data_IF_426693606470
#
_entry.id   IF_426693606470
#
_cell.length_a   1.000
_cell.length_b   1.000
_cell.length_c   1.000
_cell.angle_alpha   90.00
_cell.angle_beta   90.00
_cell.angle_gamma   90.00
#
_symmetry.space_group_name_H-M   'P 1'
#
loop_
_entity.id
_entity.type
_entity.pdbx_description
1 polymer ?
#
# COMPACT_ATOMS: atom_id res chain seq x y z
N UNK A 1 0.01 1.09 -9.03
CA UNK A 1 0.61 1.97 -8.62
C UNK A 1 0.25 3.12 -9.58
N UNK A 2 -0.11 4.21 -8.37
CA UNK A 2 -0.91 5.60 -8.94
C UNK A 2 0.03 6.48 -9.55
N UNK A 3 1.11 6.85 -8.95
CA UNK A 3 2.14 7.85 -9.67
C UNK A 3 2.86 7.10 -10.29
N UNK A 4 3.98 7.90 -10.82
CA UNK A 4 4.72 7.56 -11.77
C UNK A 4 6.49 7.29 -10.83
N UNK A 5 5.68 7.30 -9.57
CA UNK A 5 6.95 6.86 -8.49
C UNK A 5 8.66 7.99 -8.50
N UNK A 6 8.62 8.45 -9.77
CA UNK A 6 9.67 9.33 -9.59
C UNK A 6 9.88 10.50 -8.69
N UNK A 7 11.21 10.34 -8.14
CA UNK A 7 11.87 11.04 -6.96
C UNK A 7 13.37 12.27 -7.66
N UNK A 8 12.32 13.94 -7.21
CA UNK A 8 12.87 14.20 -7.34
C UNK A 8 13.39 15.73 -6.19
N UNK A 9 14.63 15.65 -6.02
CA UNK A 9 14.65 16.20 -4.39
C UNK A 9 14.38 17.57 -4.83
N UNK A 10 14.43 18.41 -3.72
CA UNK A 10 14.45 19.99 -3.64
C UNK A 10 15.76 20.87 -4.46
N UNK A 11 16.53 20.32 -5.28
CA UNK A 11 17.19 21.18 -6.36
C UNK A 11 16.82 20.80 -7.59
N UNK A 12 15.94 20.05 -8.05
CA UNK A 12 15.39 19.33 -8.91
C UNK A 12 16.46 18.23 -9.11
N UNK A 13 17.14 18.13 -9.10
CA UNK A 13 18.29 16.38 -9.37
C UNK A 13 17.00 15.47 -9.10
N UNK A 14 17.06 14.55 -10.37
CA UNK A 14 16.55 13.55 -9.93
C UNK A 14 17.16 12.60 -9.47
N UNK A 15 16.71 11.75 -8.03
CA UNK A 15 17.23 10.96 -7.39
C UNK A 15 16.89 9.17 -8.28
N UNK A 16 15.70 9.29 -8.35
CA UNK A 16 15.23 7.80 -9.09
C UNK A 16 13.78 7.89 -10.05
N UNK A 17 14.31 7.68 -11.76
CA UNK A 17 13.46 8.01 -12.69
C UNK A 17 12.45 7.28 -12.78
N UNK A 18 11.72 7.89 -13.61
CA UNK A 18 9.89 6.90 -13.71
C UNK A 18 10.51 5.38 -14.38
N UNK A 19 11.83 4.93 -15.21
CA UNK A 19 12.19 3.90 -15.85
C UNK A 19 12.29 2.96 -14.41
N UNK A 20 13.51 3.82 -13.63
CA UNK A 20 14.13 3.05 -12.65
C UNK A 20 12.64 1.88 -11.64
N UNK A 21 11.95 3.49 -11.47
CA UNK A 21 10.79 2.88 -10.40
C UNK A 21 10.05 2.05 -10.92
N UNK A 22 9.38 2.22 -12.04
CA UNK A 22 8.92 1.10 -12.78
C UNK A 22 9.37 -0.19 -12.45
N UNK A 23 10.79 -0.50 -13.25
CA UNK A 23 11.53 -1.98 -13.40
C UNK A 23 11.51 -2.53 -11.29
N UNK A 24 11.94 -1.68 -10.36
CA UNK A 24 11.95 -1.59 -9.09
C UNK A 24 10.34 -2.13 -8.71
N UNK A 25 9.19 -1.65 -9.06
CA UNK A 25 7.88 -2.29 -9.09
C UNK A 25 7.36 -3.45 -9.23
N UNK A 26 7.99 -3.66 -10.87
CA UNK A 26 7.78 -5.04 -11.33
C UNK A 26 8.52 -6.43 -10.86
N UNK A 27 9.88 -6.06 -9.87
CA UNK A 27 10.46 -6.65 -9.46
C UNK A 27 9.85 -7.04 -8.25
N UNK A 28 9.66 -6.46 -7.57
CA UNK A 28 8.59 -6.33 -6.22
C UNK A 28 7.57 -7.48 -6.55
N UNK A 29 6.77 -6.52 -7.55
CA UNK A 29 5.38 -7.92 -7.94
C UNK A 29 5.39 -9.04 -8.52
N UNK A 30 6.60 -9.33 -9.22
CA UNK A 30 7.21 -10.68 -9.58
C UNK A 30 7.63 -11.59 -8.61
N UNK A 31 7.95 -10.99 -7.49
CA UNK A 31 8.47 -11.68 -6.18
C UNK A 31 6.94 -12.67 -5.30
N UNK A 32 5.79 -11.55 -5.45
CA UNK A 32 5.18 -11.59 -4.39
C UNK A 32 4.03 -12.26 -5.57
N UNK A 33 3.91 -12.51 -6.89
CA UNK A 33 3.06 -13.03 -7.77
C UNK A 33 1.99 -12.17 -7.98
N UNK A 34 2.22 -11.04 -8.07
CA UNK A 34 1.43 -10.07 -7.98
C UNK A 34 1.43 -9.17 -9.96
N UNK A 35 0.25 -8.39 -10.08
CA UNK A 35 0.14 -7.73 -11.75
C UNK A 35 0.56 -6.07 -11.35
N UNK A 36 1.84 -5.61 -11.95
CA UNK A 36 2.09 -4.22 -11.41
C UNK A 36 1.22 -3.12 -12.77
N UNK A 37 0.07 -2.53 -12.16
CA UNK A 37 -0.72 -1.21 -13.34
C UNK A 37 -0.02 -0.64 -12.58
N UNK A 38 0.77 0.88 -13.89
CA UNK A 38 1.02 1.79 -13.29
C UNK A 38 0.25 3.00 -13.90
N UNK A 39 -0.21 4.24 -13.05
CA UNK A 39 -0.57 5.45 -13.46
C UNK A 39 0.60 5.91 -13.61
N UNK A 40 0.17 7.34 -14.30
CA UNK A 40 0.63 8.30 -14.96
C UNK A 40 0.68 9.93 -14.46
N UNK A 41 0.13 9.57 -13.06
CA UNK A 41 -0.20 10.52 -12.25
C UNK A 41 1.17 11.36 -11.04
N UNK A 42 1.77 12.47 -11.32
CA UNK A 42 3.16 12.19 -10.55
C UNK A 42 3.65 12.52 -9.71
N UNK A 43 4.51 12.22 -8.81
CA UNK A 43 4.84 12.26 -7.77
C UNK A 43 4.45 13.44 -7.01
N UNK A 44 3.85 13.20 -5.58
CA UNK A 44 3.75 14.73 -5.01
C UNK A 44 2.88 15.75 -4.88
N UNK A 45 1.85 14.98 -6.45
CA UNK A 45 1.00 15.92 -7.21
C UNK A 45 -0.41 15.54 -6.87
N UNK A 46 -0.58 14.33 -6.25
CA UNK A 46 -1.63 13.57 -6.23
C UNK A 46 -2.99 14.11 -5.50
N UNK A 47 -3.76 14.27 -5.69
CA UNK A 47 -4.73 15.84 -5.06
C UNK A 47 -6.46 14.52 -5.17
N UNK A 48 -7.44 14.55 -4.18
CA UNK A 48 -8.47 13.60 -4.00
C UNK A 48 -9.56 15.09 -5.11
N UNK A 49 -9.63 14.48 -6.24
CA UNK A 49 -10.62 14.91 -7.16
C UNK A 49 -11.30 13.95 -7.80
N UNK A 50 -11.96 14.40 -9.19
CA UNK A 50 -13.08 13.33 -9.53
C UNK A 50 -12.01 12.42 -10.73
N UNK A 51 -10.69 12.94 -11.07
CA UNK A 51 -10.19 12.37 -12.28
C UNK A 51 -9.40 11.40 -11.36
N UNK A 52 -9.25 11.39 -10.23
CA UNK A 52 -8.60 10.33 -9.44
C UNK A 52 -9.43 8.92 -9.17
N UNK A 53 -10.47 9.63 -8.94
CA UNK A 53 -11.94 9.05 -8.38
C UNK A 53 -12.73 7.55 -10.25
N UNK A 54 -12.47 8.61 -11.07
CA UNK A 54 -12.56 7.95 -12.21
C UNK A 54 -11.56 6.96 -12.45
N UNK A 55 -10.26 7.35 -12.71
CA UNK A 55 -9.23 6.38 -12.57
C UNK A 55 -9.21 5.32 -11.72
N UNK A 56 -9.37 5.61 -10.48
CA UNK A 56 -9.43 4.10 -9.34
C UNK A 56 -10.92 3.35 -9.65
N UNK A 57 -12.01 4.00 -10.55
CA UNK A 57 -13.15 3.18 -10.88
C UNK A 57 -12.73 2.77 -11.89
N UNK A 58 -12.24 2.81 -12.87
CA UNK A 58 -12.07 2.10 -13.91
C UNK A 58 -11.17 0.67 -13.79
N UNK A 59 -10.00 0.90 -12.53
CA UNK A 59 -9.69 -0.53 -12.75
C UNK A 59 -10.79 -1.46 -11.72
N UNK A 60 -11.43 -0.81 -10.64
CA UNK A 60 -12.66 -1.62 -9.95
C UNK A 60 -13.29 -2.27 -11.32
N UNK A 61 -13.97 -1.52 -11.92
CA UNK A 61 -14.69 -2.31 -12.97
C UNK A 61 -13.98 -3.07 -14.11
N UNK A 62 -13.01 -3.04 -14.46
CA UNK A 62 -12.34 -3.80 -15.63
C UNK A 62 -11.85 -5.15 -15.15
N UNK A 63 -11.18 -4.77 -13.84
CA UNK A 63 -10.35 -6.09 -13.24
C UNK A 63 -11.79 -6.90 -11.76
N UNK A 64 -13.11 -5.87 -12.19
CA UNK A 64 -14.22 -7.41 -10.70
C UNK A 64 -13.70 -6.90 -9.19
N UNK A 65 -12.85 -5.82 -9.10
CA UNK A 65 -12.25 -5.93 -7.63
C UNK A 65 -13.28 -6.04 -6.66
N UNK A 66 -13.17 -7.12 -5.26
CA UNK A 66 -14.07 -7.59 -4.56
C UNK A 66 -13.48 -7.27 -3.65
N UNK A 67 -12.09 -6.88 -3.02
CA UNK A 67 -11.30 -6.52 -1.95
C UNK A 67 -10.18 -5.23 -2.19
N UNK A 68 -9.80 -4.02 -1.47
CA UNK A 68 -9.21 -2.58 -1.63
C UNK A 68 -8.58 -3.12 -0.85
N UNK A 69 -7.22 -3.10 -0.68
CA UNK A 69 -6.17 -3.07 0.12
C UNK A 69 -5.47 -1.14 -0.25
N UNK A 70 -5.93 -0.35 0.42
CA UNK A 70 -5.51 1.02 0.37
C UNK A 70 -5.01 1.90 1.39
N UNK A 71 -4.09 2.83 1.09
CA UNK A 71 -3.25 3.77 2.15
C UNK A 71 -4.41 3.88 2.98
N UNK A 72 -3.80 4.46 4.26
CA UNK A 72 -4.44 4.82 5.58
C UNK A 72 -4.74 6.55 4.88
N UNK A 73 -6.21 7.02 4.88
CA UNK A 73 -6.28 8.14 4.67
C UNK A 73 -6.14 9.58 5.42
N UNK A 74 -5.24 9.22 6.71
CA UNK A 74 -4.53 10.43 7.45
C UNK A 74 -3.59 9.49 7.22
N UNK A 75 -2.57 9.49 6.35
CA UNK A 75 -1.11 9.25 6.26
C UNK A 75 -0.63 10.79 6.01
N UNK A 76 1.01 10.78 6.56
CA UNK A 76 1.30 12.41 6.14
C UNK A 76 1.68 12.49 5.37
N UNK A 77 2.40 11.50 4.00
CA UNK A 77 1.86 11.93 2.29
C UNK A 77 0.78 11.82 1.69
N UNK A 78 1.28 13.53 1.14
CA UNK A 78 -0.22 13.80 0.69
C UNK A 78 -0.83 13.20 -0.35
N UNK A 79 0.21 12.02 -0.88
CA UNK A 79 -0.37 11.49 -2.04
C UNK A 79 -1.43 9.96 -1.55
N UNK A 80 -0.65 9.66 -0.40
CA UNK A 80 -1.29 8.24 0.09
C UNK A 80 -2.16 8.40 0.84
N UNK A 81 -2.30 10.36 1.41
CA UNK A 81 -4.31 10.36 2.14
C UNK A 81 -5.09 10.84 0.94
N UNK A 82 -4.26 11.28 -0.10
CA UNK A 82 -5.46 11.33 -1.51
C UNK A 82 -5.48 10.05 -2.04
N UNK A 83 -5.15 9.00 -2.51
CA UNK A 83 -5.23 7.64 -2.57
C UNK A 83 -6.76 7.13 -2.36
N UNK A 84 -6.09 7.37 -0.27
CA UNK A 84 -7.06 6.55 0.31
C UNK A 84 -8.23 6.98 0.43
N UNK A 85 -8.47 8.75 0.85
CA UNK A 85 -9.92 9.58 0.49
C UNK A 85 -10.41 9.01 -1.00
N UNK A 86 -9.93 8.68 -2.08
CA UNK A 86 -10.39 8.38 -3.71
C UNK A 86 -10.70 7.26 -3.49
N UNK A 87 -9.48 6.27 -2.77
CA UNK A 87 -10.36 4.67 -2.56
C UNK A 87 -11.83 4.61 -2.13
N UNK A 88 -11.92 5.54 -0.47
CA UNK A 88 -12.90 5.32 0.07
C UNK A 88 -14.10 5.60 -0.97
N UNK A 89 -14.17 6.53 -1.91
CA UNK A 89 -15.20 7.15 -3.04
C UNK A 89 -15.26 5.99 -3.85
N UNK A 90 -14.29 5.51 -4.60
CA UNK A 90 -14.83 4.54 -5.62
C UNK A 90 -14.90 3.42 -5.50
N UNK A 91 -14.53 3.18 -4.41
CA UNK A 91 -15.01 1.56 -3.87
C UNK A 91 -15.94 1.82 -2.81
N UNK A 92 -17.27 2.53 -2.92
CA UNK A 92 -18.05 2.66 -1.85
C UNK A 92 -18.82 1.19 -1.67
N UNK A 93 -19.59 0.98 -3.57
CA UNK A 93 -19.71 -0.78 -3.63
C UNK A 93 -19.29 -1.82 -3.63
N UNK A 94 -17.81 -1.53 -3.17
CA UNK A 94 -16.66 -3.20 -3.00
C UNK A 94 -17.23 -3.73 -1.75
N UNK A 95 -17.14 -4.76 -1.69
CA UNK A 95 -18.16 -5.32 -0.32
C UNK A 95 -16.50 -5.41 0.86
N UNK A 96 -15.54 -5.12 0.24
CA UNK A 96 -14.52 -5.16 1.15
C UNK A 96 -13.25 -4.43 1.14
N UNK A 97 -12.90 -2.83 2.05
CA UNK A 97 -12.32 -2.30 2.12
C UNK A 97 -11.21 -2.10 2.79
N UNK A 98 -9.99 -2.42 3.38
CA UNK A 98 -8.99 -2.53 4.31
C UNK A 98 -7.98 -0.93 4.12
N UNK A 99 -7.43 -0.37 5.19
CA UNK A 99 -6.62 0.55 5.34
C UNK A 99 -5.52 -0.09 6.14
N UNK A 100 -4.36 0.60 5.00
CA UNK A 100 -2.53 -0.19 5.75
C UNK A 100 -2.27 1.18 5.86
N UNK A 101 -0.97 1.30 6.94
CA UNK A 101 -0.03 2.41 7.10
C UNK A 101 0.95 1.96 6.41
N UNK A 102 1.93 2.80 5.91
CA UNK A 102 2.59 2.49 4.91
C UNK A 102 4.22 2.85 5.12
N UNK A 103 4.29 4.00 5.86
CA UNK A 103 5.68 4.30 6.54
C UNK A 103 5.45 4.55 8.60
N UNK A 104 6.33 5.21 8.68
CA UNK A 104 6.72 5.28 10.82
C UNK A 104 6.66 6.31 10.79
N UNK A 105 5.76 7.52 10.40
CA UNK A 105 5.76 8.68 10.64
C UNK A 105 4.63 8.80 11.23
N UNK A 106 4.65 9.42 12.52
CA UNK A 106 3.34 10.10 13.29
C UNK A 106 2.23 10.82 12.64
N UNK A 107 1.36 11.01 12.71
CA UNK A 107 0.26 11.67 12.24
C UNK A 107 -0.50 12.17 14.10
N UNK A 108 -1.21 13.42 13.68
CA UNK A 108 -2.29 13.34 14.90
C UNK A 108 -3.36 12.46 15.28
N UNK A 109 -3.85 11.78 14.29
CA UNK A 109 -4.61 10.76 14.32
C UNK A 109 -4.32 8.95 14.47
N UNK A 110 -5.00 8.38 15.28
CA UNK A 110 -4.47 7.24 15.61
C UNK A 110 -4.72 6.25 14.66
N UNK A 111 -4.45 5.42 13.66
CA UNK A 111 -4.07 4.23 12.84
C UNK A 111 -5.14 3.41 14.21
N UNK A 112 -6.29 2.92 13.56
CA UNK A 112 -7.11 1.73 14.37
C UNK A 112 -6.90 0.49 14.04
N UNK A 113 -5.68 -0.18 13.94
CA UNK A 113 -5.56 -2.06 13.08
C UNK A 113 -6.97 -2.46 13.83
N UNK A 114 -7.53 -3.44 13.22
CA UNK A 114 -7.92 -4.37 13.90
C UNK A 114 -8.25 -5.67 13.11
N UNK A 115 -7.61 -5.76 11.74
CA UNK A 115 -7.78 -6.56 11.28
C UNK A 115 -6.53 -7.13 11.03
N UNK A 116 -6.15 -8.48 11.49
CA UNK A 116 -4.65 -9.06 11.32
C UNK A 116 -4.70 -10.20 10.62
N UNK A 117 -3.66 -10.11 9.84
CA UNK A 117 -3.28 -11.17 9.04
C UNK A 117 -1.94 -12.19 8.89
N UNK A 118 -1.93 -13.22 9.30
CA UNK A 118 -0.83 -14.37 10.13
C UNK A 118 0.07 -13.76 8.54
N UNK A 119 1.20 -13.34 8.62
CA UNK A 119 2.58 -13.57 7.26
C UNK A 119 3.76 -14.16 7.95
N UNK A 120 3.35 -14.78 8.84
CA UNK A 120 4.61 -15.84 9.76
C UNK A 120 5.62 -16.68 8.25
N UNK A 121 4.71 -17.39 7.70
CA UNK A 121 5.09 -18.02 6.66
C UNK A 121 5.71 -17.33 5.29
N UNK A 122 5.59 -15.77 5.29
CA UNK A 122 5.94 -14.93 3.81
C UNK A 122 6.44 -13.90 4.01
N UNK A 123 6.97 -13.89 5.98
CA UNK A 123 7.81 -12.32 5.94
C UNK A 123 9.27 -12.30 4.99
N UNK A 124 9.92 -13.13 4.84
CA UNK A 124 11.33 -13.38 4.09
C UNK A 124 10.62 -13.20 2.56
N UNK A 125 9.68 -13.54 1.95
CA UNK A 125 8.87 -13.30 0.84
C UNK A 125 8.73 -11.68 0.88
N UNK A 126 7.84 -10.66 1.87
CA UNK A 126 7.82 -9.51 2.25
C UNK A 126 8.34 -8.81 1.92
N UNK A 127 9.83 -9.20 2.86
CA UNK A 127 10.99 -8.65 2.83
C UNK A 127 12.37 -7.99 1.38
N UNK A 128 11.91 -9.65 0.89
CA UNK A 128 12.02 -9.84 -0.57
C UNK A 128 11.94 -8.66 -1.60
N UNK A 129 10.25 -8.77 -1.64
CA UNK A 129 10.08 -7.40 -2.31
C UNK A 129 10.12 -6.02 -1.88
N UNK A 130 9.84 -6.03 -0.52
CA UNK A 130 10.46 -4.33 -0.25
C UNK A 130 12.00 -4.18 -0.34
N UNK A 131 13.09 -5.23 -0.28
CA UNK A 131 14.30 -4.99 -0.99
C UNK A 131 14.26 -4.48 -2.79
N UNK A 132 13.26 -5.37 -3.13
CA UNK A 132 13.23 -5.24 -4.67
C UNK A 132 13.33 -3.83 -4.86
N UNK A 133 13.02 -2.95 -4.20
CA UNK A 133 12.71 -1.40 -4.63
C UNK A 133 14.06 -0.77 -4.08
N UNK A 134 14.92 -1.00 -4.49
CA UNK A 134 16.77 -1.01 -4.64
C UNK A 134 16.69 0.60 -3.99
N UNK A 135 16.53 1.48 -4.84
CA UNK A 135 16.63 2.73 -4.69
C UNK A 135 15.90 3.36 -3.27
N UNK A 136 15.09 2.86 -2.84
CA UNK A 136 14.50 3.53 -1.66
C UNK A 136 15.06 3.02 -0.56
N UNK A 137 15.33 1.99 -0.59
CA UNK A 137 15.83 0.17 0.31
C UNK A 137 18.00 0.97 0.78
N UNK A 138 18.38 1.61 -0.93
CA UNK A 138 19.35 2.32 -0.25
C UNK A 138 19.55 3.48 0.16
N UNK A 139 18.29 4.41 0.10
CA UNK A 139 18.21 5.74 1.05
C UNK A 139 17.88 5.41 2.38
N UNK A 140 17.44 5.02 2.86
CA UNK A 140 16.68 4.16 3.89
C UNK A 140 17.39 3.64 4.87
N UNK A 141 18.12 2.51 4.37
CA UNK A 141 19.28 1.85 4.91
C UNK A 141 18.33 1.00 5.74
N UNK A 142 19.37 0.20 6.30
CA UNK A 142 18.87 -1.21 6.96
C UNK A 142 17.76 -1.17 8.22
N UNK A 143 17.63 0.14 8.58
CA UNK A 143 16.51 0.19 9.51
C UNK A 143 15.48 0.45 8.82
N UNK A 144 14.95 0.74 7.26
CA UNK A 144 14.12 0.58 7.17
C UNK A 144 13.26 -1.02 6.99
N UNK A 145 14.10 -1.72 6.76
CA UNK A 145 13.93 -3.36 7.18
C UNK A 145 13.21 -3.78 8.52
N UNK A 146 14.37 -3.63 9.48
CA UNK A 146 14.31 -3.52 10.87
C UNK A 146 12.76 -2.87 11.19
N UNK A 147 12.47 -1.87 10.73
CA UNK A 147 10.98 -1.53 11.30
C UNK A 147 10.28 -2.05 10.89
N UNK A 148 10.06 -2.22 9.74
CA UNK A 148 9.39 -3.62 9.45
C UNK A 148 8.85 -4.91 9.82
N UNK A 149 9.88 -5.24 10.22
CA UNK A 149 10.38 -6.54 10.83
C UNK A 149 9.58 -6.67 12.11
N UNK A 150 10.40 -5.50 12.98
CA UNK A 150 9.53 -5.39 14.71
C UNK A 150 8.17 -4.82 14.82
N UNK A 151 7.97 -4.24 13.86
CA UNK A 151 6.01 -3.20 13.63
C UNK A 151 5.26 -5.05 13.30
N UNK A 152 6.20 -5.68 12.17
CA UNK A 152 4.74 -7.07 12.19
C UNK A 152 4.87 -8.33 13.29
N UNK A 153 6.50 -8.23 13.66
CA UNK A 153 6.71 -9.05 15.16
C UNK A 153 5.31 -8.40 16.36
N UNK A 154 5.63 -7.11 16.28
CA UNK A 154 4.91 -6.94 17.68
C UNK A 154 3.17 -6.65 17.29
N UNK A 155 2.92 -6.52 16.35
CA UNK A 155 1.39 -7.21 15.85
C UNK A 155 0.90 -8.85 16.02
N UNK A 156 1.94 -9.77 15.31
CA UNK A 156 2.16 -10.99 15.82
C UNK A 156 2.13 -11.61 17.54
N UNK A 157 2.39 -10.74 18.34
CA UNK A 157 2.35 -11.19 19.31
C UNK A 157 1.47 -10.99 20.29
N UNK A 158 0.74 -9.02 19.58
CA UNK A 158 -1.16 -9.04 20.23
C UNK A 158 -1.95 -10.52 20.06
N UNK A 159 -1.64 -11.33 18.56
CA UNK A 159 -2.81 -12.48 18.48
C UNK A 159 -1.86 -13.95 18.67
N UNK A 160 -0.47 -14.26 18.98
CA UNK A 160 -0.12 -14.90 19.11
C UNK A 160 0.61 -15.93 18.36
N UNK A 161 0.96 -14.95 16.72
CA UNK A 161 1.56 -15.58 15.73
C UNK A 161 3.28 -14.94 16.35
N UNK A 162 3.77 -15.27 15.17
CA UNK A 162 5.50 -14.84 14.81
C UNK A 162 5.27 -13.36 14.08
N UNK A 163 4.56 -13.37 12.72
CA UNK A 163 4.58 -12.08 12.35
C UNK A 163 2.85 -11.91 11.93
N UNK A 164 2.38 -9.93 12.03
CA UNK A 164 1.11 -10.14 11.70
C UNK A 164 1.31 -8.82 10.48
N UNK A 165 0.66 -8.49 9.41
CA UNK A 165 -0.15 -7.15 8.97
C UNK A 165 -0.90 -6.61 9.85
N UNK A 166 -1.48 -5.99 10.10
CA UNK A 166 -2.56 -5.59 10.48
C UNK A 166 -3.10 -4.07 9.65
N UNK A 167 -4.71 -4.09 9.84
CA UNK A 167 -4.83 -3.18 8.95
C UNK A 167 -6.17 -2.78 9.32
N UNK A 168 -6.75 -1.58 9.36
CA UNK A 168 -7.96 -0.80 9.83
C UNK A 168 -8.96 -1.27 8.81
N UNK A 169 -10.15 -1.76 9.42
CA UNK A 169 -11.27 -2.36 8.60
C UNK A 169 -12.38 -0.97 8.48
N UNK A 170 -12.34 -0.32 7.17
CA UNK A 170 -13.31 0.50 6.45
C UNK A 170 -14.51 -0.65 6.33
N UNK A 171 -14.96 -1.71 5.78
CA UNK A 171 -15.94 -2.59 5.24
C UNK A 171 -15.11 -3.85 5.42
N UNK A 172 -15.99 -4.40 6.00
CA UNK A 172 -15.56 -6.26 6.00
C UNK A 172 -17.02 -6.97 5.51
N UNK A 173 -17.84 -7.17 4.19
CA UNK A 173 -18.71 -8.23 3.92
C UNK A 173 -18.15 -9.69 3.82
N UNK A 174 -18.50 -10.47 5.08
CA UNK A 174 -18.26 -11.66 5.15
C UNK A 174 -19.64 -12.91 4.24
N UNK A 175 -19.32 -12.60 2.97
CA UNK A 175 -20.36 -13.77 2.27
C UNK A 175 -20.35 -15.27 2.88
N UNK A 176 -21.56 -15.53 3.25
CA UNK A 176 -21.77 -16.87 3.31
C UNK A 176 -22.23 -17.22 2.20
N UNK A 177 -21.23 -18.15 1.67
CA UNK A 177 -21.90 -19.12 0.39
C UNK A 177 -23.04 -20.14 0.84
N UNK A 178 -24.34 -20.23 0.16
CA UNK A 178 -24.83 -21.00 0.25
C UNK A 178 -24.43 -22.02 -0.23
N UNK A 179 -24.28 -23.92 0.33
CA UNK A 179 -24.06 -24.68 -0.60
C UNK A 179 -25.51 -24.61 -1.42
N UNK A 180 -25.05 -25.11 -2.82
CA UNK A 180 -26.00 -25.70 -3.61
C UNK A 180 -26.79 -26.78 -3.13
#
# INVERSE_FOLDING_TARGET
MVTDSEYVNYDGKIVRSKKTAFAEGQRAAAIIGANLICGSMKTKEVTYNSKLIEFLNEFIDDFKIDLIYTHWDHDVHQDHSAIGKATLNAGRHIPRILMYRSNWYQTSDLFRGTYYVDISNVMDLKIRAVKAHATEYQKAGKGWIEFFKNENRNNGQEIGVRYAEVFEVIKYLNMIRRKP
#
